data_IF_065231331647
#
_entry.id   IF_065231331647
#
_cell.length_a   1.000
_cell.length_b   1.000
_cell.length_c   1.000
_cell.angle_alpha   90.00
_cell.angle_beta   90.00
_cell.angle_gamma   90.00
#
_symmetry.space_group_name_H-M   'P 1'
#
loop_
_entity.id
_entity.type
_entity.pdbx_description
1 polymer ?
#
# COMPACT_ATOMS: atom_id res chain seq x y z
N UNK A 1 -4.46 -20.04 5.24
CA UNK A 1 -3.77 -18.58 5.67
C UNK A 1 -5.16 -18.14 6.77
N UNK A 2 -3.78 -17.48 8.04
CA UNK A 2 -4.86 -16.66 8.68
C UNK A 2 -4.97 -14.99 8.22
N UNK A 3 -6.26 -14.64 8.54
CA UNK A 3 -6.25 -13.12 8.21
C UNK A 3 -6.22 -12.54 9.25
N UNK A 4 -5.73 -11.27 8.79
CA UNK A 4 -4.52 -10.04 9.96
C UNK A 4 -5.47 -9.23 10.01
N UNK A 5 -5.26 -8.39 11.17
CA UNK A 5 -5.56 -6.80 11.31
C UNK A 5 -4.40 -6.24 11.46
N UNK A 6 -4.61 -4.59 10.88
CA UNK A 6 -3.25 -3.98 11.33
C UNK A 6 -3.70 -3.01 12.31
N UNK A 7 -2.23 -2.91 13.17
CA UNK A 7 -2.20 -2.18 13.71
C UNK A 7 -3.03 -0.34 13.42
N UNK A 8 -3.33 0.27 15.07
CA UNK A 8 -4.15 1.75 14.84
C UNK A 8 -2.63 2.73 14.33
N UNK A 9 -2.68 3.40 13.76
CA UNK A 9 -2.15 4.72 13.58
C UNK A 9 -1.44 5.10 14.50
N UNK A 10 -0.25 5.00 14.25
CA UNK A 10 1.07 5.47 14.93
C UNK A 10 0.71 7.14 14.25
N UNK A 11 0.38 8.18 14.88
CA UNK A 11 0.71 9.50 14.76
C UNK A 11 1.81 9.87 14.15
N UNK A 12 2.33 10.77 13.42
CA UNK A 12 3.20 10.75 13.31
C UNK A 12 5.14 10.06 13.57
N UNK A 13 4.78 8.98 13.00
CA UNK A 13 5.59 7.65 13.00
C UNK A 13 6.49 8.09 11.95
N UNK A 14 7.82 8.24 11.56
CA UNK A 14 8.20 8.89 10.23
C UNK A 14 8.21 7.44 9.74
N UNK A 15 8.04 7.81 8.15
CA UNK A 15 8.14 6.54 6.91
C UNK A 15 9.74 5.97 7.06
N UNK A 16 10.06 4.81 7.41
CA UNK A 16 11.21 4.17 7.22
C UNK A 16 11.91 4.26 5.67
N UNK A 17 12.78 4.56 5.85
CA UNK A 17 13.58 4.86 4.37
C UNK A 17 13.46 3.13 3.44
N UNK A 18 13.55 3.00 1.87
CA UNK A 18 13.92 2.55 1.32
C UNK A 18 15.09 2.82 0.30
N UNK A 19 15.06 1.75 -0.26
CA UNK A 19 15.92 1.76 -2.23
C UNK A 19 15.36 0.42 -2.43
N UNK A 20 14.55 0.72 -3.37
CA UNK A 20 14.00 -0.99 -3.74
C UNK A 20 13.84 -1.13 -5.84
N UNK A 21 14.06 -2.07 -6.14
CA UNK A 21 14.08 -2.30 -7.31
C UNK A 21 12.30 -2.18 -7.98
N UNK A 22 12.11 -1.37 -8.80
CA UNK A 22 10.69 -1.28 -9.11
C UNK A 22 10.38 -2.26 -10.95
N UNK A 23 9.33 -2.60 -11.24
CA UNK A 23 9.13 -3.61 -12.07
C UNK A 23 9.30 -2.68 -13.56
N UNK A 24 9.68 -1.31 -13.63
CA UNK A 24 10.02 -0.40 -14.76
C UNK A 24 11.91 -0.98 -14.99
N UNK A 25 12.11 -1.58 -14.04
CA UNK A 25 13.60 -1.87 -13.69
C UNK A 25 14.60 -0.77 -13.41
N UNK A 26 13.94 0.07 -12.57
CA UNK A 26 14.35 1.56 -11.96
C UNK A 26 14.64 1.02 -10.71
N UNK A 27 15.91 1.94 -9.88
CA UNK A 27 15.63 1.60 -8.54
C UNK A 27 15.25 2.98 -7.80
N UNK A 28 14.04 2.95 -7.22
CA UNK A 28 13.57 3.99 -6.53
C UNK A 28 13.34 4.02 -4.83
N UNK A 29 13.91 5.37 -4.36
CA UNK A 29 13.69 5.04 -2.42
C UNK A 29 12.59 6.28 -2.46
N UNK A 30 12.11 6.26 -1.49
CA UNK A 30 10.99 6.71 -0.71
C UNK A 30 11.23 8.68 -0.69
N UNK A 31 12.92 9.17 -0.86
CA UNK A 31 12.56 10.19 -1.02
C UNK A 31 12.34 10.57 -2.14
N UNK A 32 12.77 9.94 -3.42
CA UNK A 32 12.74 10.09 -4.85
C UNK A 32 10.92 9.83 -5.25
N UNK A 33 10.22 9.31 -4.56
CA UNK A 33 8.92 8.78 -4.43
C UNK A 33 7.96 9.75 -3.77
N UNK A 34 8.22 10.62 -2.80
CA UNK A 34 7.52 11.14 -1.89
C UNK A 34 6.90 12.07 -2.64
N UNK A 35 5.22 12.23 -2.85
CA UNK A 35 4.24 13.11 -3.06
C UNK A 35 4.23 14.85 -2.48
N UNK A 36 4.38 15.27 -3.07
CA UNK A 36 4.37 16.86 -2.86
C UNK A 36 3.44 17.46 -1.19
N UNK A 37 2.50 16.71 -1.61
CA UNK A 37 1.64 16.95 -0.19
C UNK A 37 1.50 15.75 0.60
N UNK A 38 1.89 14.84 -0.14
CA UNK A 38 1.60 13.08 0.79
C UNK A 38 1.93 11.98 0.26
N UNK A 39 2.31 10.70 0.45
CA UNK A 39 2.52 9.59 0.43
C UNK A 39 1.36 8.79 0.80
N UNK A 40 1.01 7.87 0.06
CA UNK A 40 0.29 6.80 0.42
C UNK A 40 1.75 5.20 0.06
N UNK A 41 2.50 4.80 0.94
CA UNK A 41 2.90 3.42 0.84
C UNK A 41 1.70 2.38 0.86
N UNK A 42 1.79 0.92 0.24
CA UNK A 42 1.13 -0.13 0.31
C UNK A 42 1.61 -0.95 0.25
N UNK A 43 1.82 -1.97 0.85
CA UNK A 43 2.03 -3.96 0.60
C UNK A 43 0.89 -4.47 0.73
N UNK A 44 1.57 -5.10 -1.10
CA UNK A 44 0.25 -5.80 -2.02
C UNK A 44 1.18 -7.11 -2.13
N UNK A 45 0.40 -8.00 -3.15
CA UNK A 45 0.62 -8.88 -3.73
C UNK A 45 -0.01 -9.48 -4.56
N UNK A 46 0.31 -10.13 -5.80
CA UNK A 46 -0.43 -10.58 -6.64
C UNK A 46 -1.66 -11.66 -6.43
N UNK A 47 -1.25 -12.43 -5.26
CA UNK A 47 -2.38 -13.59 -5.52
C UNK A 47 -3.51 -13.50 -4.59
N UNK A 48 -3.07 -12.55 -3.50
CA UNK A 48 -4.00 -12.58 -2.94
C UNK A 48 -5.56 -12.17 -2.95
N UNK A 49 -6.72 -12.93 -2.64
CA UNK A 49 -7.67 -12.72 -2.60
C UNK A 49 -8.61 -11.04 -2.32
N UNK A 50 -8.22 -10.82 -1.33
CA UNK A 50 -8.50 -9.36 -0.57
C UNK A 50 -7.53 -8.32 -1.72
N UNK A 51 -6.21 -8.84 -2.21
CA UNK A 51 -5.87 -7.17 -2.86
C UNK A 51 -6.38 -7.74 -4.44
N UNK A 52 -6.68 -8.88 -4.85
CA UNK A 52 -7.02 -8.87 -6.23
C UNK A 52 -8.61 -8.35 -6.11
N UNK A 53 -9.60 -8.19 -5.26
CA UNK A 53 -10.83 -7.85 -5.20
C UNK A 53 -10.39 -6.16 -5.21
N UNK A 54 -9.57 -5.52 -4.56
CA UNK A 54 -9.67 -4.28 -4.06
C UNK A 54 -8.75 -3.54 -5.37
N UNK A 55 -8.19 -4.15 -6.32
CA UNK A 55 -7.11 -3.67 -7.10
C UNK A 55 -7.68 -2.24 -7.92
N UNK A 56 -9.03 -2.30 -8.83
CA UNK A 56 -9.28 -1.57 -9.45
C UNK A 56 -9.70 -0.25 -8.69
N UNK A 57 -9.93 -0.18 -7.25
CA UNK A 57 -10.35 0.44 -6.30
C UNK A 57 -9.33 1.62 -5.93
N UNK A 58 -8.09 0.45 -5.85
CA UNK A 58 -6.91 1.20 -6.07
C UNK A 58 -6.18 1.74 -6.60
N UNK A 59 -6.38 1.64 -8.12
CA UNK A 59 -6.12 2.27 -8.69
C UNK A 59 -6.51 3.38 -9.13
N UNK A 60 -8.27 3.73 -8.77
CA UNK A 60 -8.87 4.81 -9.14
C UNK A 60 -8.76 5.83 -8.14
N UNK A 61 -8.63 5.50 -6.87
CA UNK A 61 -7.78 5.97 -5.92
C UNK A 61 -6.75 7.08 -5.74
N UNK A 62 -5.55 6.13 -6.64
CA UNK A 62 -4.31 6.67 -6.47
C UNK A 62 -4.38 7.48 -7.84
N UNK A 63 -4.87 7.11 -9.10
CA UNK A 63 -5.39 8.40 -10.30
C UNK A 63 -6.17 9.58 -9.72
N UNK A 64 -6.84 9.87 -8.18
CA UNK A 64 -7.57 10.58 -8.18
C UNK A 64 -6.75 11.48 -7.22
N UNK A 65 -5.81 10.53 -6.21
CA UNK A 65 -5.00 11.22 -5.24
C UNK A 65 -3.99 11.63 -5.92
N UNK A 66 -3.22 11.38 -7.54
CA UNK A 66 -2.32 11.87 -7.76
C UNK A 66 -2.70 13.88 -8.29
N UNK A 67 -3.90 13.65 -8.39
CA UNK A 67 -4.54 15.06 -8.72
C UNK A 67 -4.19 16.14 -7.36
N UNK A 68 -3.60 15.26 -6.41
CA UNK A 68 -3.66 16.23 -5.01
C UNK A 68 -2.51 16.07 -4.29
N UNK A 69 -2.02 15.88 -5.57
CA UNK A 69 -0.05 16.19 -5.11
C UNK A 69 0.64 15.00 -4.21
N UNK A 70 -0.63 13.55 -3.76
CA UNK A 70 -0.31 12.79 -3.23
C UNK A 70 0.11 11.55 -4.43
N UNK A 71 1.59 10.89 -3.96
CA UNK A 71 2.20 10.17 -4.38
C UNK A 71 1.56 8.43 -4.07
N UNK A 72 1.47 7.96 -4.65
CA UNK A 72 1.43 6.24 -4.45
C UNK A 72 2.27 5.47 -4.88
N UNK A 73 2.48 4.36 -3.79
CA UNK A 73 3.88 3.42 -3.57
C UNK A 73 3.48 1.93 -3.57
N UNK A 74 3.79 0.51 -4.53
CA UNK A 74 2.85 -0.26 -4.11
C UNK A 74 4.52 -1.14 -3.75
N UNK A 75 4.65 -1.77 -2.57
CA UNK A 75 6.00 -2.68 -2.20
C UNK A 75 5.10 -4.17 -1.99
N UNK A 76 6.05 -5.41 -2.67
CA UNK A 76 5.55 -6.56 -2.41
C UNK A 76 6.92 -7.11 -1.56
N UNK A 77 6.00 -7.92 -0.63
CA UNK A 77 7.54 -8.59 0.20
C UNK A 77 7.21 -9.79 0.55
N UNK A 78 6.40 -10.62 -0.21
CA UNK A 78 5.87 -11.72 0.06
C UNK A 78 7.35 -12.78 -0.14
N UNK A 79 7.37 -13.90 0.26
CA UNK A 79 8.86 -14.67 -0.33
C UNK A 79 8.22 -15.70 -1.66
N UNK A 80 8.59 -14.60 -2.47
CA UNK A 80 8.70 -15.48 -4.10
C UNK A 80 8.90 -16.94 -4.59
N UNK A 81 9.76 -17.44 -3.78
CA UNK A 81 10.39 -18.75 -4.02
C UNK A 81 9.15 -20.02 -3.42
N UNK A 82 8.36 -19.30 -1.90
CA UNK A 82 7.38 -20.44 -1.75
C UNK A 82 5.96 -19.95 -2.97
N UNK A 83 6.15 -18.79 -3.11
CA UNK A 83 4.73 -18.13 -3.82
C UNK A 83 5.40 -17.17 -5.03
N UNK A 84 5.18 -18.18 -5.95
CA UNK A 84 5.87 -18.01 -7.04
C UNK A 84 4.93 -17.05 -8.01
N UNK A 85 3.73 -17.22 -7.82
CA UNK A 85 2.58 -16.54 -8.49
C UNK A 85 2.57 -14.47 -7.73
N UNK A 86 3.74 -14.34 -6.69
CA UNK A 86 4.40 -13.17 -6.08
C UNK A 86 5.52 -13.06 -7.15
N UNK A 87 6.17 -13.70 -7.95
CA UNK A 87 7.39 -13.28 -8.79
C UNK A 87 7.59 -12.11 -9.22
N UNK A 88 8.94 -11.82 -9.25
CA UNK A 88 9.11 -10.50 -10.05
C UNK A 88 8.48 -10.72 -11.71
N UNK A 89 8.63 -11.29 -12.36
CA UNK A 89 8.07 -11.51 -13.86
C UNK A 89 6.62 -11.17 -13.90
N UNK A 90 5.63 -11.91 -12.43
CA UNK A 90 4.50 -11.55 -12.99
C UNK A 90 3.86 -10.73 -11.92
N UNK A 91 4.74 -10.01 -11.20
CA UNK A 91 4.65 -8.45 -10.98
C UNK A 91 4.83 -7.42 -12.10
N UNK A 92 5.54 -7.51 -13.00
CA UNK A 92 5.83 -6.85 -14.27
C UNK A 92 4.23 -7.15 -14.98
N UNK A 93 4.07 -8.51 -15.04
CA UNK A 93 2.69 -8.88 -16.26
C UNK A 93 1.29 -8.10 -15.03
N UNK A 94 1.50 -8.36 -14.22
CA UNK A 94 0.08 -7.75 -13.62
C UNK A 94 -0.11 -6.41 -13.41
N UNK A 95 1.44 -5.53 -12.93
CA UNK A 95 1.02 -3.91 -13.18
C UNK A 95 0.73 -3.72 -14.85
N UNK A 96 1.17 -4.07 -15.52
CA UNK A 96 1.35 -4.12 -16.57
C UNK A 96 -0.49 -4.27 -17.37
N UNK A 97 -0.52 -5.44 -16.81
CA UNK A 97 -2.47 -5.73 -17.16
C UNK A 97 -3.30 -5.06 -16.92
N UNK A 98 -3.33 -3.94 -15.51
CA UNK A 98 -3.66 -3.40 -14.71
C UNK A 98 -3.78 -1.96 -15.03
N UNK A 99 -2.84 -1.70 -15.55
CA UNK A 99 -1.85 -0.10 -16.14
C UNK A 99 -1.74 0.75 -14.91
N UNK A 100 -0.99 -0.15 -13.62
CA UNK A 100 -0.51 0.83 -12.73
C UNK A 100 0.03 2.01 -12.75
N UNK A 101 -0.37 2.98 -12.03
CA UNK A 101 -0.32 4.34 -12.19
C UNK A 101 0.12 5.27 -11.03
N UNK A 102 1.58 4.18 -10.57
CA UNK A 102 2.45 4.18 -9.41
C UNK A 102 3.28 2.93 -9.86
N UNK A 103 4.64 2.77 -8.98
CA UNK A 103 5.81 1.79 -9.23
C UNK A 103 5.45 0.95 -8.41
N UNK A 104 5.41 -0.01 -8.68
CA UNK A 104 5.57 -1.67 -8.07
C UNK A 104 7.02 -1.98 -7.63
N UNK A 105 7.35 -1.96 -6.39
CA UNK A 105 8.38 -2.21 -6.02
C UNK A 105 8.75 -3.66 -5.59
N UNK A 106 9.92 -4.53 -5.57
CA UNK A 106 10.01 -5.68 -5.35
C UNK A 106 10.92 -5.40 -3.94
N UNK A 107 10.74 -6.14 -2.41
CA UNK A 107 11.31 -6.05 -1.44
C UNK A 107 11.68 -7.40 -0.75
N UNK A 108 12.64 -7.96 -1.27
CA UNK A 108 12.81 -9.30 -1.59
C UNK A 108 13.57 -10.31 -0.31
N UNK A 109 14.15 -8.77 0.57
CA UNK A 109 14.72 -9.52 1.76
C UNK A 109 13.72 -9.27 2.89
N UNK A 110 12.90 -8.61 2.70
CA UNK A 110 11.77 -8.20 3.39
C UNK A 110 12.07 -7.26 4.69
N UNK A 111 12.76 -6.74 4.40
CA UNK A 111 13.18 -5.67 5.48
C UNK A 111 12.84 -4.62 5.53
N UNK A 112 11.74 -4.09 4.62
CA UNK A 112 10.92 -2.74 4.27
C UNK A 112 9.72 -3.13 4.73
N UNK A 113 9.41 -4.42 4.58
CA UNK A 113 7.72 -4.46 5.65
C UNK A 113 8.38 -4.76 6.79
N UNK A 114 9.52 -5.15 7.26
CA UNK A 114 9.50 -5.79 8.84
C UNK A 114 9.90 -3.76 9.27
N UNK A 115 10.33 -2.97 8.45
CA UNK A 115 10.71 -1.85 9.28
C UNK A 115 9.08 -1.02 9.39
N UNK A 116 8.16 -1.17 8.50
CA UNK A 116 7.11 -0.52 8.34
C UNK A 116 6.19 -1.25 9.74
N UNK A 117 6.89 -2.54 9.79
CA UNK A 117 5.84 -3.06 10.84
C UNK A 117 4.38 -3.88 9.35
N UNK A 118 4.98 -3.61 8.63
CA UNK A 118 3.46 -4.48 7.84
C UNK A 118 3.23 -6.29 8.15
N UNK A 119 1.85 -6.30 8.18
CA UNK A 119 1.31 -7.39 8.76
C UNK A 119 0.49 -7.90 7.98
N UNK A 120 -0.01 -7.38 6.77
CA UNK A 120 -1.36 -8.22 5.63
C UNK A 120 -1.26 -7.75 4.51
N UNK A 121 -1.89 -7.96 3.68
CA UNK A 121 -1.94 -7.50 2.17
C UNK A 121 -3.58 -7.52 1.76
N UNK A 122 -3.87 -6.33 1.34
CA UNK A 122 -3.52 -5.07 1.60
C UNK A 122 -3.10 -4.39 2.86
N UNK A 123 -2.06 -3.73 2.67
CA UNK A 123 -1.60 -2.71 4.13
C UNK A 123 -1.62 -1.47 3.23
N UNK A 124 -2.26 -0.76 4.33
CA UNK A 124 -1.96 1.03 3.91
C UNK A 124 -1.47 2.08 4.58
N UNK A 125 -0.32 2.86 4.32
CA UNK A 125 0.43 3.51 5.32
C UNK A 125 0.58 4.87 4.17
N UNK A 126 -0.61 5.83 4.87
CA UNK A 126 -0.66 7.36 4.44
C UNK A 126 0.55 8.22 5.23
N UNK A 127 1.10 9.18 4.46
CA UNK A 127 1.94 10.12 5.24
C UNK A 127 1.81 10.93 4.65
N UNK A 128 1.88 12.47 5.59
CA UNK A 128 2.07 13.84 5.32
C UNK A 128 3.43 13.76 4.51
N UNK A 129 3.13 15.68 3.62
CA UNK A 129 4.46 16.07 3.33
C UNK A 129 5.64 16.11 3.99
N UNK A 130 5.74 15.68 5.79
CA UNK A 130 6.53 15.53 6.26
C UNK A 130 7.36 14.18 6.84
N UNK A 131 6.40 13.00 6.02
CA UNK A 131 6.38 11.54 5.85
C UNK A 131 6.28 11.22 7.42
N UNK A 132 5.38 12.11 7.68
CA UNK A 132 5.08 11.75 9.52
C UNK A 132 3.59 10.88 8.69
N UNK A 133 3.28 9.46 9.62
CA UNK A 133 2.17 8.75 9.34
C UNK A 133 1.00 9.65 10.13
N UNK A 134 0.31 9.07 9.47
CA UNK A 134 -1.17 9.92 9.59
C UNK A 134 -2.69 9.12 9.00
N UNK A 135 -1.84 8.38 8.46
CA UNK A 135 -3.77 7.03 8.14
C UNK A 135 -2.39 5.40 8.05
N UNK A 136 -3.44 4.89 8.77
CA UNK A 136 -2.82 3.47 9.01
C UNK A 136 -4.42 2.01 8.87
N UNK A 137 -4.72 2.23 7.92
CA UNK A 137 -6.31 1.14 8.01
C UNK A 137 -6.80 0.95 6.30
N UNK A 138 -8.23 0.40 6.10
CA UNK A 138 -8.67 -0.01 5.52
C UNK A 138 -8.75 0.59 4.21
N UNK A 139 -8.84 0.51 2.75
CA UNK A 139 -9.73 0.59 1.46
C UNK A 139 -11.21 1.42 1.81
N UNK A 140 -12.04 0.36 1.81
CA UNK A 140 -13.04 0.75 1.85
C UNK A 140 -13.60 -0.45 2.84
N UNK A 141 -14.51 -0.51 2.83
CA UNK A 141 -16.23 -1.64 3.54
C UNK A 141 -15.91 -2.99 2.64
N UNK A 142 -15.24 -3.21 1.74
CA UNK A 142 -15.27 -4.42 0.66
C UNK A 142 -13.82 -4.55 0.89
N UNK A 143 -14.27 -6.30 1.58
CA UNK A 143 -13.14 -7.13 1.82
C UNK A 143 -13.00 -7.65 0.68
N UNK A 144 -13.29 -9.22 0.69
CA UNK A 144 -12.77 -9.86 -0.48
C UNK A 144 -14.49 -9.91 -1.84
N UNK A 145 -14.81 -8.81 -1.61
CA UNK A 145 -16.08 -8.43 -2.08
C UNK A 145 -16.29 -6.66 -2.14
N UNK A 146 -17.28 -6.73 -3.00
CA UNK A 146 -17.56 -5.69 -3.16
C UNK A 146 -18.32 -4.43 -2.02
N UNK A 147 -17.76 -3.35 -1.89
CA UNK A 147 -17.97 -2.51 -0.73
C UNK A 147 -19.78 -1.95 -0.78
N UNK A 148 -20.27 -1.71 0.45
CA UNK A 148 -21.57 -1.42 0.62
C UNK A 148 -21.90 -0.90 -0.64
N UNK A 149 -22.96 0.00 -1.02
CA UNK A 149 -23.48 0.53 -1.91
C UNK A 149 -23.50 2.15 -1.50
N UNK A 150 -22.60 3.22 -1.95
CA UNK A 150 -22.42 4.17 -1.01
C UNK A 150 -21.88 3.92 -0.43
N UNK A 151 -20.63 3.27 0.02
CA UNK A 151 -19.83 2.98 1.10
C UNK A 151 -18.90 4.55 1.37
N UNK A 152 -18.04 5.02 2.09
CA UNK A 152 -17.00 5.50 2.04
C UNK A 152 -15.45 4.85 1.13
N UNK A 153 -14.92 6.21 0.64
CA UNK A 153 -13.83 5.67 0.09
C UNK A 153 -12.30 5.90 1.24
N UNK A 154 -12.72 5.20 2.15
CA UNK A 154 -11.81 5.86 4.09
C UNK A 154 -10.71 6.14 3.59
N UNK A 155 -9.70 5.29 2.82
CA UNK A 155 -8.37 5.65 2.49
C UNK A 155 -8.41 6.80 1.43
N UNK A 156 -9.43 7.22 0.84
CA UNK A 156 -9.24 8.40 -0.71
C UNK A 156 -9.26 9.75 0.11
N UNK A 157 -10.15 9.24 1.20
CA UNK A 157 -10.66 10.13 2.03
C UNK A 157 -9.85 11.16 3.21
N UNK A 158 -8.93 10.22 3.71
CA UNK A 158 -8.11 10.41 4.70
C UNK A 158 -6.64 11.12 3.94
N UNK A 159 -6.61 10.57 2.49
CA UNK A 159 -5.29 10.78 1.56
C UNK A 159 -5.92 12.47 1.66
N UNK A 160 -6.87 12.38 0.69
CA UNK A 160 -7.63 14.00 0.92
C UNK A 160 -6.95 14.81 1.19
N UNK A 161 -7.79 14.58 2.74
CA UNK A 161 -7.54 15.30 3.98
C UNK A 161 -6.27 15.49 4.42
N UNK A 162 -5.35 14.44 4.37
CA UNK A 162 -3.79 14.67 4.89
C UNK A 162 -3.37 15.61 3.32
N UNK A 163 -3.67 15.47 2.22
CA UNK A 163 -2.94 16.48 1.39
C UNK A 163 -3.64 17.79 1.58
N UNK A 164 -4.36 18.24 1.70
CA UNK A 164 -5.19 19.56 2.25
C UNK A 164 -4.56 19.64 3.32
N UNK A 165 -4.56 19.37 4.70
CA UNK A 165 -4.25 19.64 6.12
C UNK A 165 -2.91 19.47 6.73
N UNK A 166 -2.55 18.38 6.40
CA UNK A 166 -0.97 17.39 6.49
C UNK A 166 -1.81 16.60 7.72
N UNK A 167 -3.30 16.32 8.09
CA UNK A 167 -3.42 15.76 9.33
C UNK A 167 -4.60 14.86 8.56
N UNK A 168 -4.52 13.45 9.13
CA UNK A 168 -5.57 12.21 9.15
C UNK A 168 -6.23 12.07 10.07
N UNK A 169 -7.59 11.61 10.15
CA UNK A 169 -8.70 11.47 10.54
C UNK A 169 -8.45 10.56 11.97
N UNK A 170 -8.78 11.03 13.65
CA UNK A 170 -8.65 10.12 14.69
C UNK A 170 -8.91 8.74 14.50
N UNK A 171 -9.96 8.97 13.86
CA UNK A 171 -10.55 7.45 13.88
C UNK A 171 -10.44 6.41 13.06
N UNK A 172 -9.67 5.31 12.75
CA UNK A 172 -8.95 4.44 11.51
C UNK A 172 -9.67 2.86 12.06
N UNK A 173 -10.04 2.22 10.64
CA UNK A 173 -10.69 1.16 10.54
C UNK A 173 -9.43 0.06 10.34
N UNK A 174 -8.75 -0.78 10.64
CA UNK A 174 -7.49 -1.31 10.61
C UNK A 174 -8.36 -1.82 8.82
N UNK A 175 -6.74 -2.10 8.26
CA UNK A 175 -7.42 -3.21 6.90
C UNK A 175 -7.45 -4.86 7.28
N UNK A 176 -7.84 -5.41 6.44
CA UNK A 176 -7.91 -6.89 6.38
C UNK A 176 -7.10 -7.91 5.48
N UNK A 177 -6.51 -8.50 5.60
CA UNK A 177 -5.61 -8.93 4.26
C UNK A 177 -4.71 -10.74 4.90
N UNK A 178 -4.63 -11.19 3.39
CA UNK A 178 -3.92 -12.49 3.94
C UNK A 178 -2.83 -11.57 5.17
N UNK A 179 -1.97 -12.67 5.95
CA UNK A 179 -0.65 -11.98 6.42
C UNK A 179 0.27 -12.09 5.07
N UNK A 180 1.62 -11.37 5.29
CA UNK A 180 2.92 -11.81 4.43
C UNK A 180 3.43 -12.37 4.85
N UNK A 181 4.07 -13.38 3.31
CA UNK A 181 4.67 -14.63 3.47
C UNK A 181 6.01 -14.27 3.54
N UNK A 182 6.16 -13.99 4.94
CA UNK A 182 7.73 -14.36 5.53
C UNK A 182 8.63 -15.77 4.70
N UNK A 183 9.95 -15.45 4.33
CA UNK A 183 10.72 -16.24 4.48
C UNK A 183 11.50 -17.20 5.83
N UNK A 184 11.39 -18.29 5.88
CA UNK A 184 12.41 -18.92 7.29
C UNK A 184 13.49 -18.28 7.68
N UNK A 185 13.72 -18.23 8.78
CA UNK A 185 14.18 -17.45 9.84
C UNK A 185 15.97 -17.56 9.44
#
# INVERSE_FOLDING_TARGET
MAALETPVCDFDLPAPAFDLPGVDGQRHSLQQLRGENGTLVMFICNHCPFVRSAIDRIIRDARDLASAGVNTIAIMSNDTEAYPADSFDNMVAWSREHEFPFPYLLDADQSVARAYGAVCTPDFFGYNADLGLQYRGRLDDGRTGQPTAGAKRELYEAMAAIAATGRGPAQQVPSIGCSLKWRDS
#
